data_IF_769999347397
#
_entry.id   IF_769999347397
#
_cell.length_a   1.000
_cell.length_b   1.000
_cell.length_c   1.000
_cell.angle_alpha   90.00
_cell.angle_beta   90.00
_cell.angle_gamma   90.00
#
_symmetry.space_group_name_H-M   'P 1'
#
loop_
_entity.id
_entity.type
_entity.pdbx_description
1 polymer ?
#
# COMPACT_ATOMS: atom_id res chain seq x y z
N UNK A 1 -1.65 -2.78 -24.04
CA UNK A 1 -2.00 -3.84 -22.74
C UNK A 1 -0.48 -3.56 -22.16
N UNK A 2 0.54 -3.91 -23.02
CA UNK A 2 2.22 -4.03 -22.01
C UNK A 2 2.41 -2.46 -21.65
N UNK A 3 2.06 -1.13 -22.02
CA UNK A 3 2.08 -0.15 -21.68
C UNK A 3 1.37 0.07 -19.42
N UNK A 4 0.35 -0.33 -19.98
CA UNK A 4 -0.78 0.01 -19.12
C UNK A 4 0.05 -0.85 -18.06
N UNK A 5 0.10 -2.12 -18.24
CA UNK A 5 0.45 -3.29 -17.40
C UNK A 5 1.66 -2.46 -16.29
N UNK A 6 3.04 -2.05 -17.10
CA UNK A 6 4.09 -1.61 -16.77
C UNK A 6 3.66 0.08 -16.13
N UNK A 7 2.83 1.00 -16.33
CA UNK A 7 2.71 2.19 -15.89
C UNK A 7 1.74 1.98 -14.84
N UNK A 8 0.83 0.92 -14.24
CA UNK A 8 0.81 0.12 -13.23
C UNK A 8 1.43 -0.12 -11.97
N UNK A 9 2.64 -0.75 -12.42
CA UNK A 9 3.45 -1.17 -11.75
C UNK A 9 4.39 0.25 -11.22
N UNK A 10 4.62 1.25 -12.02
CA UNK A 10 5.38 2.66 -11.81
C UNK A 10 4.00 3.03 -10.45
N UNK A 11 2.88 3.19 -11.21
CA UNK A 11 2.07 3.61 -9.84
C UNK A 11 2.33 3.11 -8.70
N UNK A 12 2.46 2.06 -8.67
CA UNK A 12 2.66 1.24 -7.34
C UNK A 12 3.72 1.81 -6.99
N UNK A 13 5.13 1.72 -7.37
CA UNK A 13 5.93 2.25 -6.58
C UNK A 13 5.95 3.44 -6.37
N UNK A 14 5.31 4.36 -7.16
CA UNK A 14 5.03 6.01 -6.45
C UNK A 14 4.29 6.00 -5.47
N UNK A 15 3.42 5.33 -5.03
CA UNK A 15 2.08 5.03 -4.28
C UNK A 15 2.99 4.89 -2.77
N UNK A 16 4.28 3.77 -3.45
CA UNK A 16 4.15 3.42 -2.07
C UNK A 16 5.87 4.24 -1.73
N UNK A 17 6.24 5.37 -2.11
CA UNK A 17 7.16 5.93 -2.00
C UNK A 17 6.55 7.24 -0.99
N UNK A 18 5.44 7.70 -1.50
CA UNK A 18 4.26 8.38 -0.70
C UNK A 18 3.81 8.16 0.51
N UNK A 19 4.29 6.62 1.05
CA UNK A 19 3.90 6.21 2.21
C UNK A 19 2.54 6.00 2.39
N UNK A 20 1.61 6.18 1.41
CA UNK A 20 0.15 5.56 1.37
C UNK A 20 -0.13 4.32 1.58
N UNK A 21 -0.86 3.51 2.48
CA UNK A 21 -0.95 2.39 3.26
C UNK A 21 -2.04 1.65 2.53
N UNK A 22 -1.87 0.84 2.01
CA UNK A 22 -3.00 0.21 0.96
C UNK A 22 -3.87 0.75 0.03
N UNK A 23 -2.87 1.38 -0.98
CA UNK A 23 -3.22 1.56 -2.08
C UNK A 23 -4.29 0.65 -2.98
N UNK A 24 -5.42 1.25 -3.37
CA UNK A 24 -5.88 -0.14 -4.86
C UNK A 24 -5.53 0.84 -6.07
N UNK A 25 -4.91 -0.28 -7.01
CA UNK A 25 -4.72 -0.25 -8.20
C UNK A 25 -4.98 -0.84 -9.14
N UNK A 26 -6.20 -0.56 -10.26
CA UNK A 26 -6.82 -2.04 -10.39
C UNK A 26 -7.01 -1.08 -12.40
N UNK A 27 -6.64 -2.27 -12.99
CA UNK A 27 -7.04 -1.69 -14.93
C UNK A 27 -8.57 -1.78 -14.94
N UNK A 28 -9.69 -0.97 -15.60
CA UNK A 28 -10.56 -0.85 -15.86
C UNK A 28 -11.13 -0.57 -17.37
N UNK A 29 -11.08 -1.83 -17.83
CA UNK A 29 -11.48 -1.46 -19.54
C UNK A 29 -9.96 -1.68 -20.07
N UNK A 30 -9.70 -1.57 -21.22
CA UNK A 30 -8.43 -1.58 -21.92
C UNK A 30 -7.71 -0.35 -21.66
N UNK A 31 -8.08 0.99 -21.24
CA UNK A 31 -6.98 2.14 -21.46
C UNK A 31 -7.49 3.18 -20.18
N UNK A 32 -7.65 2.17 -18.78
CA UNK A 32 -7.60 2.94 -17.45
C UNK A 32 -7.28 2.47 -16.60
N UNK A 33 -6.79 2.87 -15.62
CA UNK A 33 -6.36 2.72 -14.13
C UNK A 33 -7.50 3.92 -13.00
N UNK A 34 -7.41 2.65 -12.15
CA UNK A 34 -8.36 3.18 -11.25
C UNK A 34 -7.44 3.40 -9.69
N UNK A 35 -7.07 4.46 -9.71
CA UNK A 35 -6.15 4.81 -8.12
C UNK A 35 -7.26 4.87 -7.19
N UNK A 36 -7.22 4.24 -6.30
CA UNK A 36 -7.60 5.38 -5.16
C UNK A 36 -6.14 4.70 -3.43
N UNK A 37 -6.27 6.32 -3.14
CA UNK A 37 -5.26 6.72 -2.21
C UNK A 37 -6.41 6.86 -0.80
N UNK A 38 -6.30 5.82 -0.08
CA UNK A 38 -6.62 5.98 1.24
C UNK A 38 -5.66 6.92 2.67
N UNK A 39 -6.28 7.53 3.17
CA UNK A 39 -5.12 8.67 4.46
C UNK A 39 -4.09 10.23 3.29
N UNK A 40 -4.33 10.31 2.04
CA UNK A 40 -4.08 11.34 1.09
C UNK A 40 -4.12 12.32 1.70
N UNK A 41 -3.58 13.53 2.62
CA UNK A 41 -4.29 14.41 3.05
C UNK A 41 -4.43 15.86 1.37
N UNK A 42 -2.34 15.74 1.20
CA UNK A 42 -2.52 16.43 -0.09
C UNK A 42 -2.47 16.06 -1.47
N UNK A 43 -3.90 16.26 -2.18
CA UNK A 43 -4.42 15.61 -3.19
C UNK A 43 -3.66 16.22 -4.62
N UNK A 44 -2.87 17.42 -4.34
CA UNK A 44 -2.64 18.23 -5.16
C UNK A 44 -1.12 17.53 -5.06
N UNK A 45 -0.24 17.18 -4.18
CA UNK A 45 0.98 17.18 -3.92
C UNK A 45 1.09 15.25 -4.93
N UNK A 46 -0.04 14.90 -4.35
CA UNK A 46 -0.54 13.24 -4.50
C UNK A 46 -0.38 13.07 -6.63
N UNK A 47 -1.27 14.21 -7.14
CA UNK A 47 -1.77 14.20 -8.24
C UNK A 47 -0.36 14.66 -9.06
N UNK A 48 0.42 15.71 -8.67
CA UNK A 48 1.76 15.67 -9.31
C UNK A 48 2.46 14.85 -10.13
N UNK A 49 2.83 14.20 -8.33
CA UNK A 49 3.90 12.89 -8.54
C UNK A 49 3.14 11.82 -9.43
N UNK A 50 1.74 11.69 -9.42
CA UNK A 50 1.20 10.21 -10.13
C UNK A 50 1.65 10.05 -11.42
N UNK A 51 1.07 11.93 -11.96
CA UNK A 51 1.36 12.24 -13.31
C UNK A 51 2.26 12.40 -13.72
N UNK A 52 3.31 13.13 -13.16
CA UNK A 52 4.72 12.96 -14.39
C UNK A 52 5.17 12.04 -14.85
N UNK A 53 5.25 12.60 -16.11
CA UNK A 53 6.25 11.63 -16.97
C UNK A 53 7.97 11.74 -17.01
N UNK A 54 8.17 12.15 -16.02
CA UNK A 54 9.83 12.49 -15.87
C UNK A 54 10.69 11.57 -16.48
N UNK A 55 11.22 11.67 -17.13
CA UNK A 55 12.19 10.31 -17.59
C UNK A 55 13.79 11.26 -17.36
N UNK A 56 14.92 10.41 -16.49
CA UNK A 56 15.78 10.91 -16.83
C UNK A 56 16.78 10.49 -18.05
N UNK A 57 17.58 11.42 -18.62
CA UNK A 57 18.80 11.32 -19.59
C UNK A 57 19.85 11.87 -19.38
N UNK A 58 21.01 11.29 -19.49
CA UNK A 58 22.60 11.59 -19.71
C UNK A 58 23.00 11.77 -20.81
N UNK A 59 23.92 13.15 -21.44
CA UNK A 59 23.64 13.07 -22.29
C UNK A 59 25.17 14.07 -22.68
N UNK A 60 26.05 13.91 -23.62
CA UNK A 60 27.58 15.09 -23.44
C UNK A 60 26.87 16.23 -23.90
N UNK A 61 27.47 17.21 -23.76
CA UNK A 61 27.64 18.74 -23.80
C UNK A 61 28.08 18.84 -24.95
N UNK A 62 27.61 19.71 -26.21
CA UNK A 62 28.95 20.40 -27.17
C UNK A 62 29.02 21.47 -26.71
N UNK A 63 30.45 22.00 -26.44
CA UNK A 63 31.05 23.30 -26.21
C UNK A 63 31.61 23.21 -27.49
N UNK A 64 31.67 22.76 -28.21
CA UNK A 64 32.46 23.54 -29.89
C UNK A 64 32.42 24.90 -29.77
N UNK A 65 33.30 25.90 -30.13
CA UNK A 65 33.40 26.94 -30.37
C UNK A 65 32.23 27.61 -31.48
N UNK A 66 31.34 28.18 -31.29
CA UNK A 66 30.18 28.80 -32.15
C UNK A 66 29.07 28.06 -32.59
N UNK A 67 29.03 26.60 -31.81
CA UNK A 67 27.88 25.81 -31.97
C UNK A 67 27.01 26.58 -31.56
N UNK A 68 26.92 26.48 -30.40
CA UNK A 68 25.58 27.07 -29.51
C UNK A 68 25.12 28.33 -29.93
N UNK A 69 25.96 29.07 -30.59
CA UNK A 69 25.16 30.73 -31.08
C UNK A 69 25.01 30.24 -32.48
N UNK A 70 24.88 29.05 -33.40
CA UNK A 70 24.89 29.06 -34.51
C UNK A 70 23.33 28.03 -34.46
N UNK A 71 23.20 27.12 -33.06
CA UNK A 71 22.51 26.34 -32.91
C UNK A 71 20.50 27.70 -32.35
N UNK A 72 21.27 28.66 -31.91
CA UNK A 72 20.52 29.59 -31.28
C UNK A 72 20.26 30.90 -32.70
N UNK A 73 20.64 30.77 -33.65
CA UNK A 73 20.36 30.97 -34.73
C UNK A 73 19.53 30.41 -35.53
N UNK A 74 18.86 29.12 -35.23
CA UNK A 74 18.46 28.11 -36.03
C UNK A 74 18.67 27.15 -37.16
N UNK A 75 20.44 26.59 -36.68
CA UNK A 75 21.09 26.18 -37.49
C UNK A 75 21.72 25.08 -36.46
N UNK A 76 21.47 24.69 -35.82
CA UNK A 76 22.03 23.88 -34.90
C UNK A 76 22.94 22.63 -35.49
N UNK A 77 24.09 22.02 -35.32
CA UNK A 77 24.98 21.33 -35.71
C UNK A 77 24.10 19.82 -35.91
N UNK A 78 24.39 18.95 -36.58
CA UNK A 78 23.46 17.75 -36.94
C UNK A 78 23.90 16.80 -35.56
N UNK A 79 23.07 16.34 -34.96
CA UNK A 79 23.05 15.60 -33.83
C UNK A 79 22.87 16.51 -32.59
N UNK A 80 22.51 17.55 -32.46
CA UNK A 80 22.20 18.25 -31.45
C UNK A 80 21.28 18.39 -31.31
N UNK A 81 20.61 19.47 -29.69
CA UNK A 81 19.48 19.89 -29.14
C UNK A 81 19.75 21.33 -28.61
N UNK A 82 19.60 21.86 -28.31
CA UNK A 82 19.31 23.39 -27.19
C UNK A 82 18.18 23.06 -26.40
N UNK A 83 18.71 22.94 -25.03
CA UNK A 83 18.26 22.49 -23.89
C UNK A 83 18.26 23.76 -22.95
N UNK A 84 17.35 23.93 -21.86
CA UNK A 84 17.70 25.17 -20.93
C UNK A 84 18.25 25.08 -19.80
N UNK A 85 19.10 25.27 -19.47
CA UNK A 85 19.23 24.92 -17.70
C UNK A 85 18.42 25.43 -16.76
N UNK A 86 18.35 25.05 -15.68
CA UNK A 86 17.12 25.84 -14.44
C UNK A 86 17.85 26.81 -14.34
N UNK A 87 19.46 27.39 -14.68
CA UNK A 87 19.33 28.57 -14.47
C UNK A 87 19.15 29.54 -15.77
N UNK A 88 18.21 28.79 -16.36
CA UNK A 88 17.99 29.91 -17.34
C UNK A 88 19.16 30.32 -18.96
N UNK A 89 19.97 29.25 -18.82
CA UNK A 89 21.14 29.41 -20.07
C UNK A 89 20.62 28.29 -20.70
N UNK A 90 20.89 29.03 -21.76
CA UNK A 90 20.80 27.79 -23.00
C UNK A 90 21.83 26.86 -23.07
N UNK A 91 21.64 25.85 -23.64
CA UNK A 91 22.72 24.19 -23.71
C UNK A 91 22.60 23.59 -24.66
N UNK A 92 23.48 23.70 -25.59
CA UNK A 92 23.28 22.51 -26.40
C UNK A 92 24.06 21.19 -26.24
N UNK A 93 23.30 20.18 -26.22
CA UNK A 93 23.58 18.76 -25.73
C UNK A 93 23.09 18.03 -26.89
N UNK A 94 23.93 16.97 -27.33
CA UNK A 94 24.10 16.15 -28.48
C UNK A 94 23.05 15.03 -28.02
N UNK A 95 22.03 14.83 -29.25
CA UNK A 95 20.84 13.99 -29.25
C UNK A 95 21.34 12.17 -28.72
N UNK A 96 22.32 12.20 -28.77
CA UNK A 96 22.99 10.16 -28.48
C UNK A 96 22.89 10.31 -27.25
N UNK A 97 21.79 9.76 -26.66
CA UNK A 97 21.75 9.12 -24.89
C UNK A 97 22.82 8.44 -24.20
N UNK A 98 23.74 8.77 -23.13
CA UNK A 98 24.69 7.84 -22.84
C UNK A 98 23.68 7.11 -21.98
N UNK A 99 22.84 7.27 -21.39
CA UNK A 99 22.29 6.98 -20.41
C UNK A 99 20.95 7.11 -19.84
N UNK A 100 19.87 5.91 -19.28
CA UNK A 100 18.26 6.37 -19.32
C UNK A 100 18.35 6.26 -17.52
N UNK A 101 16.88 6.42 -17.14
CA UNK A 101 16.67 6.27 -15.65
C UNK A 101 16.27 4.55 -15.85
N UNK A 102 16.23 4.03 -16.49
CA UNK A 102 16.01 2.27 -16.43
C UNK A 102 16.89 1.94 -16.09
N UNK A 103 18.28 2.63 -15.91
CA UNK A 103 19.53 1.74 -15.60
C UNK A 103 19.84 2.20 -13.79
N UNK A 104 18.71 3.19 -13.20
CA UNK A 104 18.67 3.56 -11.62
C UNK A 104 18.17 2.34 -10.46
N UNK A 105 18.65 2.17 -9.58
CA UNK A 105 18.54 1.07 -8.54
C UNK A 105 18.31 1.69 -8.22
N UNK A 106 18.56 3.26 -7.35
CA UNK A 106 18.42 3.64 -6.19
C UNK A 106 18.77 5.31 -6.58
N UNK A 107 17.92 6.10 -6.18
CA UNK A 107 17.57 7.48 -5.72
C UNK A 107 17.39 8.31 -4.60
N UNK A 108 18.43 8.83 -3.73
CA UNK A 108 18.31 9.27 -2.53
C UNK A 108 18.88 10.57 -2.46
N UNK A 109 17.80 11.53 -2.03
CA UNK A 109 18.25 13.14 -1.87
C UNK A 109 18.98 12.79 -0.84
N UNK A 110 19.92 14.08 -0.37
CA UNK A 110 21.18 14.42 0.41
C UNK A 110 21.54 15.63 -0.09
N UNK A 111 22.59 16.19 0.05
CA UNK A 111 23.72 16.93 -0.03
C UNK A 111 25.00 16.62 -0.22
N UNK A 112 25.28 18.02 -1.51
CA UNK A 112 26.89 17.71 -1.99
C UNK A 112 27.85 18.29 -0.52
N UNK A 113 28.53 17.08 -0.39
CA UNK A 113 29.71 17.11 0.30
C UNK A 113 30.51 17.96 0.61
N UNK A 114 30.47 19.14 -0.64
CA UNK A 114 31.82 19.97 -0.85
C UNK A 114 31.01 21.58 -0.64
N UNK A 115 29.88 21.77 -1.40
CA UNK A 115 28.98 22.91 -1.66
C UNK A 115 27.59 22.78 -0.51
N UNK A 116 27.53 21.99 0.26
CA UNK A 116 26.17 21.81 1.25
C UNK A 116 24.93 22.01 0.24
N UNK A 117 24.84 22.23 -0.22
CA UNK A 117 23.97 22.26 -1.36
C UNK A 117 23.03 21.43 -1.68
N UNK A 118 21.38 21.36 -1.90
CA UNK A 118 20.49 20.06 -1.89
C UNK A 118 21.19 19.24 -3.04
N UNK A 119 21.58 18.38 -3.39
CA UNK A 119 21.80 17.18 -4.08
C UNK A 119 20.93 15.93 -4.28
N UNK A 120 20.68 14.89 -5.50
CA UNK A 120 20.17 13.56 -5.53
C UNK A 120 21.55 13.25 -5.64
N UNK A 121 21.64 11.46 -5.00
CA UNK A 121 22.76 10.26 -5.17
C UNK A 121 21.86 9.15 -5.62
N UNK A 122 22.37 8.79 -6.46
CA UNK A 122 22.16 8.08 -7.63
C UNK A 122 22.99 6.98 -7.80
N UNK A 123 22.03 5.58 -7.59
CA UNK A 123 22.91 3.98 -7.59
C UNK A 123 22.27 3.61 -8.94
N UNK A 124 23.43 3.27 -9.57
CA UNK A 124 23.39 2.66 -10.84
C UNK A 124 23.19 0.84 -10.53
N UNK A 125 22.82 0.20 -12.11
CA UNK A 125 23.25 -0.73 -12.28
C UNK A 125 24.44 -1.57 -12.46
N UNK A 126 24.83 -3.01 -12.90
CA UNK A 126 26.18 -3.15 -13.15
C UNK A 126 26.12 -2.92 -14.32
N UNK A 127 25.45 -2.94 -15.59
CA UNK A 127 25.25 -2.56 -16.79
C UNK A 127 25.70 -0.88 -16.65
N UNK A 128 24.96 0.22 -16.45
CA UNK A 128 24.66 1.21 -16.37
C UNK A 128 26.03 2.07 -15.84
N UNK A 129 26.71 1.47 -14.76
CA UNK A 129 27.83 1.81 -13.78
C UNK A 129 29.13 1.28 -14.84
N UNK A 130 28.99 0.10 -15.88
CA UNK A 130 30.25 0.33 -16.94
C UNK A 130 29.97 1.00 -18.38
N UNK A 131 28.67 0.95 -18.46
CA UNK A 131 28.52 2.56 -19.31
C UNK A 131 29.42 4.07 -18.99
N UNK A 132 28.86 3.97 -17.57
CA UNK A 132 29.00 5.54 -16.68
C UNK A 132 30.93 5.47 -16.97
N UNK A 133 31.49 4.38 -16.55
CA UNK A 133 32.13 3.94 -16.50
C UNK A 133 33.34 4.99 -17.72
N UNK A 134 32.99 3.63 -18.70
CA UNK A 134 33.72 4.09 -20.17
C UNK A 134 33.27 5.77 -20.90
N UNK A 135 32.26 6.07 -20.46
CA UNK A 135 32.17 6.98 -20.78
C UNK A 135 32.91 8.38 -20.27
N UNK A 136 32.92 8.22 -18.94
CA UNK A 136 33.34 9.38 -18.25
C UNK A 136 35.06 9.61 -18.63
N UNK A 137 35.67 8.00 -18.81
CA UNK A 137 36.98 7.85 -18.81
C UNK A 137 37.42 8.02 -20.14
N UNK A 138 36.37 8.47 -21.35
CA UNK A 138 37.04 8.65 -22.31
C UNK A 138 36.60 10.09 -22.48
N UNK A 139 35.64 10.68 -21.71
CA UNK A 139 35.48 12.18 -21.81
C UNK A 139 35.71 12.84 -20.57
N UNK A 140 36.77 12.79 -20.04
CA UNK A 140 37.54 13.95 -18.88
C UNK A 140 37.42 15.15 -19.71
N UNK A 141 37.40 16.29 -18.78
CA UNK A 141 37.45 17.28 -18.99
C UNK A 141 35.98 18.39 -19.92
N UNK A 142 35.25 17.26 -20.32
CA UNK A 142 33.41 17.61 -21.14
C UNK A 142 32.90 18.08 -20.30
N UNK A 143 31.74 18.32 -20.80
CA UNK A 143 30.51 18.52 -19.60
C UNK A 143 29.94 17.58 -20.20
N UNK A 144 29.08 17.05 -19.09
CA UNK A 144 28.08 16.01 -19.16
C UNK A 144 26.42 16.90 -18.41
N UNK A 145 25.48 16.59 -19.55
CA UNK A 145 24.17 17.08 -19.20
C UNK A 145 23.23 16.24 -18.74
N UNK A 146 22.56 16.26 -17.54
CA UNK A 146 21.47 15.37 -16.97
C UNK A 146 20.56 16.03 -17.17
N UNK A 147 19.66 15.67 -18.08
CA UNK A 147 18.36 16.09 -18.17
C UNK A 147 17.30 15.22 -17.78
N UNK A 148 16.34 16.43 -17.38
CA UNK A 148 15.04 15.55 -16.81
C UNK A 148 13.93 15.37 -17.93
N UNK A 149 13.54 14.56 -18.59
CA UNK A 149 12.39 14.81 -19.69
C UNK A 149 10.99 14.92 -19.29
N UNK A 150 10.18 15.61 -19.61
CA UNK A 150 8.91 16.15 -19.31
C UNK A 150 7.76 15.83 -20.07
N UNK A 151 6.72 15.15 -20.51
CA UNK A 151 6.28 15.20 -21.53
C UNK A 151 6.22 16.09 -23.13
N UNK A 152 7.74 15.04 -23.24
CA UNK A 152 8.59 15.86 -24.44
C UNK A 152 8.95 17.08 -24.13
N UNK A 153 9.48 17.28 -23.41
CA UNK A 153 10.23 18.45 -22.96
C UNK A 153 11.23 18.62 -22.27
N UNK A 154 12.43 18.94 -22.17
CA UNK A 154 13.95 18.48 -21.77
C UNK A 154 13.83 19.45 -21.09
N UNK A 155 14.73 19.50 -19.50
CA UNK A 155 15.23 20.39 -18.97
C UNK A 155 16.43 19.99 -18.76
N UNK A 156 17.63 20.56 -18.16
CA UNK A 156 19.32 20.64 -18.04
C UNK A 156 19.00 20.93 -16.64
N UNK A 157 18.75 19.88 -15.54
CA UNK A 157 19.13 19.83 -14.20
C UNK A 157 20.54 20.25 -14.06
N UNK A 158 21.26 19.93 -14.54
CA UNK A 158 22.88 20.34 -14.37
C UNK A 158 23.94 19.45 -15.45
N UNK A 159 24.70 20.64 -15.81
CA UNK A 159 25.98 20.17 -16.44
C UNK A 159 26.94 20.34 -15.90
N UNK A 160 27.66 19.15 -14.93
CA UNK A 160 28.83 19.54 -14.14
C UNK A 160 30.27 19.07 -15.37
N UNK A 161 31.26 19.17 -15.15
CA UNK A 161 32.43 18.59 -15.91
C UNK A 161 32.97 17.71 -15.67
N UNK A 162 33.24 16.49 -15.97
CA UNK A 162 33.91 14.81 -15.70
C UNK A 162 35.53 15.15 -15.30
N UNK A 163 35.76 15.55 -14.12
CA UNK A 163 36.91 15.50 -13.56
C UNK A 163 37.83 14.45 -13.55
N UNK A 164 37.06 13.44 -13.14
CA UNK A 164 37.50 11.72 -13.22
C UNK A 164 37.01 10.65 -13.65
N UNK A 165 37.15 9.52 -14.41
CA UNK A 165 36.33 8.23 -14.56
C UNK A 165 35.45 8.30 -12.90
N UNK A 166 34.64 7.81 -13.24
CA UNK A 166 33.09 7.25 -12.20
C UNK A 166 33.28 5.89 -12.80
N UNK A 167 33.78 5.17 -11.97
CA UNK A 167 33.70 3.69 -11.50
C UNK A 167 32.69 2.71 -10.89
N UNK A 168 32.29 3.26 -9.82
CA UNK A 168 31.08 3.06 -8.68
C UNK A 168 30.08 3.16 -8.96
N UNK A 169 29.81 3.54 -9.95
CA UNK A 169 28.25 3.20 -10.06
C UNK A 169 26.97 4.55 -9.67
N UNK A 170 28.07 5.00 -8.73
CA UNK A 170 27.31 6.49 -7.79
C UNK A 170 27.20 7.44 -8.49
N UNK A 171 26.48 8.12 -9.05
CA UNK A 171 26.61 9.70 -9.71
C UNK A 171 25.43 10.65 -8.67
N UNK A 172 26.24 11.89 -8.68
CA UNK A 172 25.48 12.75 -7.47
C UNK A 172 24.86 14.20 -8.99
N UNK A 173 23.50 14.28 -8.66
CA UNK A 173 23.04 15.55 -8.91
C UNK A 173 23.22 16.66 -8.03
N UNK A 174 23.90 17.68 -8.48
CA UNK A 174 23.98 18.86 -7.79
C UNK A 174 23.41 20.09 -8.52
N UNK A 175 22.63 20.98 -8.03
CA UNK A 175 22.36 22.04 -9.27
C UNK A 175 21.83 22.82 -8.38
N UNK A 176 21.03 24.01 -8.80
CA UNK A 176 20.22 24.80 -7.83
C UNK A 176 18.89 24.48 -8.13
N UNK A 177 18.67 23.31 -6.86
CA UNK A 177 17.43 22.86 -6.19
C UNK A 177 17.23 23.29 -4.77
N UNK A 178 16.09 22.94 -4.58
CA UNK A 178 15.50 23.21 -3.20
C UNK A 178 15.66 22.16 -2.39
N UNK A 179 15.79 21.93 -1.29
CA UNK A 179 15.36 20.28 -0.76
C UNK A 179 14.13 19.75 -0.79
N UNK A 180 12.79 20.21 -1.33
CA UNK A 180 11.92 20.07 -1.81
C UNK A 180 11.53 19.37 -2.92
N UNK A 181 12.88 20.25 -3.72
CA UNK A 181 12.58 19.47 -5.37
C UNK A 181 13.74 18.51 -5.33
N UNK A 182 14.67 18.12 -4.67
CA UNK A 182 15.68 17.15 -4.18
C UNK A 182 14.82 16.15 -4.00
N UNK A 183 13.64 15.94 -3.29
CA UNK A 183 13.39 14.93 -2.63
C UNK A 183 12.28 14.76 -3.78
N UNK A 184 11.03 15.47 -4.14
CA UNK A 184 10.45 14.99 -5.08
C UNK A 184 11.20 14.47 -6.76
N UNK A 185 12.40 14.59 -6.96
CA UNK A 185 13.28 14.46 -8.26
C UNK A 185 13.58 13.01 -7.90
N UNK A 186 14.08 12.49 -6.34
CA UNK A 186 14.58 11.31 -6.06
C UNK A 186 13.46 10.50 -6.39
N UNK A 187 12.30 11.21 -6.00
CA UNK A 187 11.20 9.78 -5.68
C UNK A 187 10.68 9.86 -7.05
N UNK A 188 11.08 10.69 -7.83
CA UNK A 188 10.21 10.17 -9.14
C UNK A 188 11.33 9.90 -9.90
N UNK A 189 12.47 9.42 -9.97
CA UNK A 189 13.60 8.89 -10.53
C UNK A 189 13.52 7.12 -10.06
N UNK A 190 13.40 7.50 -8.23
CA UNK A 190 13.11 5.69 -7.83
C UNK A 190 12.53 4.88 -8.17
N UNK A 191 11.10 6.21 -8.36
CA UNK A 191 9.59 5.07 -8.63
C UNK A 191 9.85 4.88 -9.95
N UNK A 192 10.54 5.54 -11.16
CA UNK A 192 10.60 5.27 -12.61
C UNK A 192 9.57 5.75 -13.19
N UNK A 193 9.98 5.74 -14.36
CA UNK A 193 9.25 6.94 -15.65
C UNK A 193 7.82 5.88 -15.60
N UNK A 194 6.93 6.51 -16.14
CA UNK A 194 6.01 6.03 -17.13
C UNK A 194 6.28 5.58 -18.56
N UNK A 195 5.60 4.31 -18.75
CA UNK A 195 5.82 3.76 -20.48
C UNK A 195 5.16 4.42 -21.34
N UNK A 196 3.93 5.16 -20.83
CA UNK A 196 2.80 5.60 -21.23
C UNK A 196 2.25 7.01 -20.62
N UNK A 197 2.26 8.12 -21.54
CA UNK A 197 1.68 9.41 -20.69
C UNK A 197 0.09 9.14 -20.74
N UNK A 198 -0.04 9.73 -19.23
CA UNK A 198 -1.60 9.06 -18.55
C UNK A 198 -2.07 10.41 -18.33
N UNK A 199 -3.60 10.60 -18.54
CA UNK A 199 -4.03 11.82 -18.11
C UNK A 199 -5.10 11.56 -16.57
N UNK A 200 -5.20 12.46 -16.37
CA UNK A 200 -6.69 12.61 -15.01
C UNK A 200 -7.83 12.65 -15.59
N UNK A 201 -8.59 11.63 -16.26
CA UNK A 201 -10.19 12.19 -16.45
C UNK A 201 -10.56 12.60 -15.61
N UNK A 202 -10.22 11.90 -14.47
CA UNK A 202 -12.02 11.61 -13.34
C UNK A 202 -11.19 12.09 -11.71
N UNK A 203 -11.26 12.81 -10.77
CA UNK A 203 -10.94 13.26 -9.84
C UNK A 203 -12.02 12.87 -8.51
N UNK A 204 -11.92 11.73 -7.81
CA UNK A 204 -13.10 12.36 -6.69
C UNK A 204 -12.55 12.33 -5.16
N UNK A 205 -12.64 13.46 -4.58
CA UNK A 205 -12.11 13.42 -2.85
C UNK A 205 -13.35 13.30 -2.24
N UNK A 206 -13.23 11.77 -1.43
CA UNK A 206 -13.86 11.86 -0.45
C UNK A 206 -13.34 12.04 1.15
N UNK A 207 -14.32 13.53 1.38
CA UNK A 207 -13.49 13.82 2.26
C UNK A 207 -14.01 13.20 4.24
N UNK A 208 -13.21 13.16 4.98
CA UNK A 208 -13.29 12.79 6.54
C UNK A 208 -14.68 12.68 6.99
N UNK A 209 -15.36 13.42 6.35
CA UNK A 209 -17.17 13.56 7.12
C UNK A 209 -17.90 12.32 6.41
N UNK A 210 -17.81 11.70 4.76
CA UNK A 210 -18.10 10.78 4.75
C UNK A 210 -17.45 8.96 5.35
N UNK A 211 -15.97 9.22 5.88
CA UNK A 211 -15.84 8.32 6.62
C UNK A 211 -15.97 8.22 7.96
N UNK A 212 -16.60 8.99 8.77
CA UNK A 212 -17.19 9.74 10.16
C UNK A 212 -18.17 9.15 9.97
N UNK A 213 -19.57 9.22 8.93
CA UNK A 213 -20.58 8.87 8.50
C UNK A 213 -20.90 7.19 8.39
N UNK A 214 -19.64 6.71 7.87
CA UNK A 214 -19.78 5.46 7.46
C UNK A 214 -19.41 4.44 8.86
N UNK A 215 -18.21 5.09 9.54
CA UNK A 215 -17.96 4.55 10.84
C UNK A 215 -19.05 4.49 11.75
N UNK A 216 -20.01 5.53 11.84
CA UNK A 216 -20.54 5.73 12.53
C UNK A 216 -22.06 4.82 12.66
N UNK A 217 -22.41 4.65 11.53
CA UNK A 217 -23.23 4.09 10.87
C UNK A 217 -23.43 2.46 10.92
N UNK A 218 -22.01 1.92 10.86
CA UNK A 218 -21.37 0.71 11.07
C UNK A 218 -21.29 -0.15 12.32
N UNK A 219 -20.83 1.15 13.24
CA UNK A 219 -20.69 1.23 14.78
C UNK A 219 -22.43 0.89 14.60
N UNK A 220 -22.84 1.71 15.07
CA UNK A 220 -24.23 1.95 15.21
C UNK A 220 -25.03 0.00 14.82
N UNK A 221 -24.78 -0.08 13.09
CA UNK A 221 -25.43 -1.14 13.12
C UNK A 221 -25.15 -2.66 13.77
N UNK A 222 -23.40 -2.52 14.31
CA UNK A 222 -23.14 -3.79 14.86
C UNK A 222 -23.81 -3.85 16.12
N UNK A 223 -23.72 -2.32 16.95
CA UNK A 223 -24.16 -2.02 18.29
C UNK A 223 -25.75 -3.09 18.44
N UNK A 224 -26.43 -2.53 17.31
CA UNK A 224 -27.81 -3.01 17.31
C UNK A 224 -27.96 -4.83 17.09
N UNK A 225 -27.12 -4.88 16.24
CA UNK A 225 -27.09 -6.65 15.93
C UNK A 225 -27.16 -7.21 16.91
N UNK A 226 -25.90 -6.98 17.88
CA UNK A 226 -24.96 -7.48 18.63
C UNK A 226 -26.37 -7.16 20.13
N UNK A 227 -27.13 -5.97 20.17
CA UNK A 227 -28.03 -6.25 21.12
C UNK A 227 -29.06 -7.04 21.21
N UNK A 228 -29.50 -7.20 19.42
CA UNK A 228 -30.51 -8.15 19.25
C UNK A 228 -30.38 -9.74 19.58
N UNK A 229 -29.06 -9.68 19.57
CA UNK A 229 -28.41 -11.28 19.89
C UNK A 229 -28.43 -11.72 20.73
N UNK A 230 -27.88 -10.59 21.84
CA UNK A 230 -27.57 -10.81 23.48
C UNK A 230 -29.09 -10.32 23.71
N UNK A 231 -30.29 -10.11 23.39
CA UNK A 231 -31.46 -10.14 24.05
C UNK A 231 -32.00 -11.61 23.91
N UNK A 232 -31.95 -11.79 22.32
CA UNK A 232 -32.32 -13.36 22.26
C UNK A 232 -32.07 -14.70 22.98
N UNK A 233 -30.19 -14.25 23.07
CA UNK A 233 -29.32 -15.42 23.51
C UNK A 233 -30.18 -15.55 24.98
N UNK A 234 -30.32 -14.10 25.98
CA UNK A 234 -30.50 -13.96 27.33
C UNK A 234 -31.60 -14.84 27.44
N UNK A 235 -32.78 -14.35 26.84
CA UNK A 235 -34.09 -15.20 27.06
C UNK A 235 -34.44 -16.30 26.62
N UNK A 236 -33.68 -17.33 25.66
CA UNK A 236 -33.59 -18.33 25.01
C UNK A 236 -32.83 -19.17 25.86
N UNK A 237 -31.55 -18.79 26.62
CA UNK A 237 -30.81 -19.84 27.36
C UNK A 237 -30.80 -19.41 28.57
N UNK A 238 -31.52 -18.19 28.87
CA UNK A 238 -30.75 -18.05 30.47
C UNK A 238 -29.32 -17.95 30.68
N UNK A 239 -29.05 -18.00 31.85
CA UNK A 239 -27.73 -18.04 32.19
C UNK A 239 -26.53 -18.32 31.15
N UNK A 240 -26.66 -19.63 30.46
CA UNK A 240 -25.67 -20.40 29.79
C UNK A 240 -26.13 -19.25 28.37
N UNK A 241 -26.87 -18.23 28.35
CA UNK A 241 -27.59 -17.05 27.27
C UNK A 241 -26.27 -16.14 27.95
N UNK A 242 -26.38 -15.53 28.91
CA UNK A 242 -25.45 -14.61 30.06
C UNK A 242 -23.87 -14.81 29.31
N UNK A 243 -23.33 -16.40 29.68
CA UNK A 243 -22.16 -16.36 29.28
C UNK A 243 -21.93 -16.34 27.64
N UNK A 244 -22.75 -16.49 26.93
CA UNK A 244 -22.37 -16.41 25.70
C UNK A 244 -22.30 -15.35 25.04
N UNK A 245 -23.29 -14.04 25.63
CA UNK A 245 -23.05 -13.17 25.33
C UNK A 245 -21.73 -12.48 25.74
N UNK A 246 -21.58 -12.63 26.55
CA UNK A 246 -19.95 -12.32 27.34
C UNK A 246 -18.80 -12.75 26.69
N UNK A 247 -18.76 -14.39 25.85
CA UNK A 247 -17.79 -14.78 25.30
C UNK A 247 -17.88 -13.81 23.97
N UNK A 248 -18.97 -13.74 23.37
CA UNK A 248 -19.58 -12.81 22.15
C UNK A 248 -18.35 -11.44 22.45
N UNK A 249 -18.98 -11.34 23.07
CA UNK A 249 -18.35 -9.22 23.76
C UNK A 249 -16.52 -9.32 23.61
N UNK A 250 -16.56 -10.12 24.69
CA UNK A 250 -14.82 -10.98 24.33
C UNK A 250 -14.09 -10.72 23.24
N UNK A 251 -15.15 -12.08 22.00
CA UNK A 251 -14.68 -11.96 20.83
C UNK A 251 -14.65 -10.54 20.11
N UNK A 252 -15.27 -9.58 19.66
CA UNK A 252 -15.37 -8.48 19.63
C UNK A 252 -14.43 -7.12 19.47
N UNK A 253 -14.69 -7.79 20.93
CA UNK A 253 -12.53 -7.22 21.98
C UNK A 253 -11.49 -7.76 21.43
N UNK A 254 -11.69 -8.70 21.27
CA UNK A 254 -10.54 -9.17 20.87
C UNK A 254 -9.75 -9.30 19.17
N UNK A 255 -11.09 -9.19 18.55
CA UNK A 255 -11.20 -8.48 16.92
C UNK A 255 -10.81 -7.35 16.79
N UNK A 256 -11.49 -6.23 17.67
CA UNK A 256 -10.72 -5.52 17.30
C UNK A 256 -9.49 -4.88 17.91
N UNK A 257 -9.20 -5.74 18.89
CA UNK A 257 -7.40 -5.12 19.13
C UNK A 257 -6.40 -5.83 18.33
N UNK A 258 -6.55 -6.69 17.72
CA UNK A 258 -5.65 -7.56 16.37
C UNK A 258 -5.84 -6.95 15.78
N UNK A 259 -7.30 -6.05 15.13
CA UNK A 259 -7.49 -5.36 14.01
C UNK A 259 -6.59 -4.12 14.42
N UNK A 260 -6.40 -3.44 15.47
CA UNK A 260 -5.68 -1.83 15.92
C UNK A 260 -4.36 -2.56 15.78
N UNK A 261 -3.67 -3.63 16.01
CA UNK A 261 -2.22 -4.24 16.77
C UNK A 261 -1.44 -4.09 15.26
N UNK A 262 -2.70 -4.70 14.27
CA UNK A 262 -2.17 -4.75 12.62
C UNK A 262 -1.95 -3.54 11.69
N UNK A 263 -2.50 -2.34 12.86
CA UNK A 263 -3.14 -1.15 12.27
C UNK A 263 -3.78 -1.51 10.59
N UNK A 264 -4.47 -2.45 10.58
CA UNK A 264 -5.62 -2.58 9.47
C UNK A 264 -6.55 -1.71 9.11
N UNK A 265 -6.21 -1.38 7.63
CA UNK A 265 -7.30 -0.27 7.46
C UNK A 265 -9.37 -1.04 7.17
N UNK A 266 -9.99 -0.26 7.80
CA UNK A 266 -11.16 -0.98 8.39
C UNK A 266 -11.89 0.08 7.15
N UNK A 267 -12.47 -0.67 6.13
CA UNK A 267 -13.02 -0.76 4.88
C UNK A 267 -14.75 -0.77 4.95
N UNK A 268 -15.72 -0.10 4.31
CA UNK A 268 -17.38 -0.77 4.30
C UNK A 268 -17.47 -1.80 4.22
N UNK A 269 -16.45 -3.05 3.78
CA UNK A 269 -16.81 -4.60 3.51
C UNK A 269 -16.11 -4.63 4.84
N UNK A 270 -15.10 -4.84 5.46
CA UNK A 270 -14.29 -4.96 6.80
C UNK A 270 -15.49 -4.43 7.97
N UNK A 271 -16.35 -3.66 7.75
CA UNK A 271 -17.11 -3.33 8.78
C UNK A 271 -18.86 -4.12 8.78
N UNK A 272 -18.98 -4.25 7.67
CA UNK A 272 -19.83 -5.75 7.26
C UNK A 272 -19.39 -7.10 7.80
N UNK A 273 -17.99 -7.21 7.58
CA UNK A 273 -17.07 -8.60 7.96
C UNK A 273 -17.68 -8.58 9.75
N UNK A 274 -17.30 -7.33 10.34
CA UNK A 274 -17.72 -7.68 12.26
C UNK A 274 -18.88 -7.89 11.97
N UNK A 275 -19.68 -7.40 11.49
CA UNK A 275 -21.38 -7.65 12.00
C UNK A 275 -21.86 -9.41 11.39
N UNK A 276 -21.07 -9.36 10.50
CA UNK A 276 -21.56 -11.00 9.78
C UNK A 276 -20.43 -11.65 10.78
N UNK A 277 -19.36 -12.00 10.89
CA UNK A 277 -18.53 -12.30 12.41
C UNK A 277 -19.46 -12.50 13.81
N UNK A 278 -19.73 -11.47 14.18
CA UNK A 278 -20.92 -11.75 15.16
C UNK A 278 -22.09 -12.96 15.03
N UNK A 279 -22.13 -12.92 13.75
CA UNK A 279 -23.75 -13.73 13.70
C UNK A 279 -22.84 -15.32 13.65
N UNK A 280 -21.66 -15.92 13.18
CA UNK A 280 -21.02 -16.53 13.08
C UNK A 280 -20.61 -17.43 14.52
N UNK A 281 -20.24 -16.21 15.40
CA UNK A 281 -19.13 -16.45 16.39
C UNK A 281 -20.56 -16.45 17.35
N UNK A 282 -21.87 -15.84 17.69
CA UNK A 282 -22.95 -16.52 18.35
C UNK A 282 -23.62 -18.01 17.99
N UNK A 283 -23.08 -19.09 16.60
CA UNK A 283 -23.67 -20.27 16.29
C UNK A 283 -23.13 -21.40 16.66
N UNK A 284 -21.23 -20.46 17.14
CA UNK A 284 -20.54 -21.88 17.96
C UNK A 284 -20.72 -22.05 19.68
N UNK A 285 -21.54 -20.68 20.34
CA UNK A 285 -22.16 -20.75 20.98
C UNK A 285 -23.30 -21.25 21.51
N UNK A 286 -24.27 -21.29 20.86
CA UNK A 286 -25.69 -22.42 20.52
C UNK A 286 -25.74 -23.05 20.09
N UNK A 287 -24.37 -23.78 19.33
CA UNK A 287 -24.16 -25.75 19.03
C UNK A 287 -23.55 -26.05 20.69
N UNK A 288 -23.04 -25.06 21.06
CA UNK A 288 -22.12 -25.60 22.89
C UNK A 288 -23.84 -25.73 23.42
N UNK A 289 -24.35 -24.64 23.52
CA UNK A 289 -25.80 -24.68 24.53
C UNK A 289 -26.64 -25.97 24.23
N UNK A 290 -26.75 -26.26 22.74
CA UNK A 290 -28.04 -27.37 22.65
C UNK A 290 -27.19 -28.23 22.61
N UNK A 291 -25.85 -28.61 22.35
CA UNK A 291 -25.22 -30.00 22.88
C UNK A 291 -25.59 -30.09 24.25
N UNK A 292 -25.16 -29.35 25.32
CA UNK A 292 -24.80 -28.99 26.63
C UNK A 292 -26.83 -29.53 26.56
N UNK A 293 -27.41 -28.90 26.57
CA UNK A 293 -29.10 -29.47 26.41
C UNK A 293 -29.37 -30.63 26.28
N UNK A 294 -28.84 -31.05 24.84
CA UNK A 294 -29.62 -32.47 24.79
C UNK A 294 -28.39 -33.91 25.48
N UNK A 295 -27.40 -33.40 26.18
CA UNK A 295 -26.95 -34.45 26.98
C UNK A 295 -27.51 -34.41 28.38
N UNK A 296 -28.20 -33.00 29.01
CA UNK A 296 -29.23 -33.00 30.06
C UNK A 296 -30.56 -33.64 29.62
N UNK A 297 -30.84 -33.42 28.70
CA UNK A 297 -32.26 -34.51 28.13
C UNK A 297 -32.04 -36.05 28.33
N UNK A 298 -30.91 -36.31 27.87
CA UNK A 298 -30.40 -37.58 28.15
C UNK A 298 -30.40 -38.42 29.52
N UNK A 299 -30.41 -37.58 30.43
CA UNK A 299 -30.15 -37.72 31.74
C UNK A 299 -29.13 -37.73 32.76
N UNK A 300 -27.95 -37.46 31.81
CA UNK A 300 -26.42 -37.02 32.44
C UNK A 300 -26.68 -35.77 33.59
N UNK A 301 -25.81 -36.15 34.62
CA UNK A 301 -25.77 -35.04 35.53
C UNK A 301 -24.95 -33.88 35.20
N UNK A 302 -25.13 -33.07 35.32
CA UNK A 302 -24.93 -30.87 35.01
C UNK A 302 -24.18 -30.94 34.47
N UNK A 303 -23.08 -30.91 35.55
CA UNK A 303 -21.24 -31.05 34.94
C UNK A 303 -20.77 -31.97 33.98
N UNK A 304 -21.16 -33.35 33.90
CA UNK A 304 -20.97 -33.88 33.09
C UNK A 304 -21.48 -33.49 31.71
N UNK A 305 -22.70 -33.30 31.52
CA UNK A 305 -23.17 -32.80 30.22
C UNK A 305 -22.88 -31.16 30.21
N UNK A 306 -22.22 -30.62 30.67
CA UNK A 306 -21.28 -29.28 30.53
C UNK A 306 -20.26 -29.96 29.87
N UNK A 307 -19.15 -31.06 30.04
CA UNK A 307 -18.10 -30.90 29.75
C UNK A 307 -18.26 -32.04 28.63
N UNK A 308 -19.48 -32.89 28.25
CA UNK A 308 -19.49 -33.53 27.00
C UNK A 308 -20.47 -32.30 25.99
N UNK A 309 -20.54 -31.67 26.58
CA UNK A 309 -21.22 -30.64 25.88
C UNK A 309 -20.19 -29.93 24.99
N UNK A 310 -19.24 -29.70 25.20
CA UNK A 310 -17.95 -28.94 24.96
C UNK A 310 -17.47 -29.59 24.30
N UNK A 311 -17.04 -31.08 24.60
CA UNK A 311 -15.98 -31.80 23.53
C UNK A 311 -16.87 -32.06 22.59
N UNK A 312 -18.24 -32.83 22.43
CA UNK A 312 -18.67 -32.52 20.97
C UNK A 312 -19.15 -31.76 20.03
N UNK A 313 -19.20 -30.67 21.00
CA UNK A 313 -19.70 -29.35 20.08
C UNK A 313 -18.43 -28.92 19.17
N UNK A 314 -17.05 -29.22 19.89
CA UNK A 314 -15.69 -28.41 19.75
C UNK A 314 -15.88 -29.71 17.78
N UNK A 315 -15.61 -30.51 17.99
CA UNK A 315 -15.65 -30.99 16.47
C UNK A 315 -16.52 -30.31 15.40
N UNK A 316 -17.83 -30.16 15.47
CA UNK A 316 -18.44 -29.21 14.57
C UNK A 316 -18.23 -28.03 14.54
N UNK A 317 -17.69 -27.55 15.42
CA UNK A 317 -17.32 -25.73 15.51
C UNK A 317 -16.05 -25.63 14.37
N UNK A 318 -15.11 -26.43 14.79
CA UNK A 318 -13.92 -26.56 14.18
C UNK A 318 -13.76 -26.78 12.84
N UNK A 319 -14.64 -28.03 11.91
CA UNK A 319 -15.22 -28.08 10.67
C UNK A 319 -15.35 -26.89 10.28
N UNK A 320 -16.82 -26.38 10.66
CA UNK A 320 -17.38 -25.39 9.68
C UNK A 320 -16.60 -24.16 9.88
N UNK A 321 -15.87 -23.94 11.18
CA UNK A 321 -15.01 -22.64 11.09
C UNK A 321 -13.70 -23.04 10.13
N UNK A 322 -13.32 -24.35 9.76
CA UNK A 322 -12.29 -24.34 8.78
C UNK A 322 -12.60 -24.33 7.17
N UNK A 323 -14.05 -24.31 7.03
CA UNK A 323 -14.29 -24.45 6.10
C UNK A 323 -14.38 -23.15 5.44
N UNK A 324 -14.95 -22.63 6.63
CA UNK A 324 -15.22 -20.71 6.17
C UNK A 324 -13.89 -19.80 6.46
N UNK A 325 -12.92 -20.39 7.12
CA UNK A 325 -11.74 -20.14 7.11
C UNK A 325 -10.82 -20.11 5.75
N UNK A 326 -10.71 -21.21 5.18
CA UNK A 326 -10.26 -21.70 3.90
C UNK A 326 -11.23 -20.59 2.92
N UNK A 327 -12.27 -20.75 2.61
CA UNK A 327 -12.75 -19.86 1.80
C UNK A 327 -12.53 -18.13 1.81
N UNK A 328 -12.04 -17.37 3.47
CA UNK A 328 -11.55 -16.37 3.78
C UNK A 328 -9.90 -16.19 3.20
N UNK A 329 -9.20 -17.16 3.48
CA UNK A 329 -8.04 -17.39 2.97
C UNK A 329 -7.77 -17.20 1.14
N UNK A 330 -8.97 -17.86 0.57
CA UNK A 330 -8.80 -17.79 -0.99
C UNK A 330 -8.96 -16.36 -1.14
N UNK A 331 -10.18 -15.73 -0.27
CA UNK A 331 -10.43 -14.60 -0.87
C UNK A 331 -9.32 -13.36 -0.42
N UNK A 332 -8.69 -13.73 1.01
CA UNK A 332 -7.11 -13.15 0.78
C UNK A 332 -6.35 -12.79 -0.13
N UNK A 333 -5.97 -14.10 -1.10
CA UNK A 333 -5.16 -14.13 -1.78
C UNK A 333 -5.43 -13.88 -3.08
N UNK A 334 -6.60 -13.96 -3.35
CA UNK A 334 -6.70 -14.10 -4.44
C UNK A 334 -7.37 -12.53 -4.57
N UNK A 335 -8.03 -11.99 -3.62
CA UNK A 335 -9.15 -10.84 -3.75
C UNK A 335 -8.19 -9.47 -3.79
N UNK A 336 -8.71 -8.55 -4.22
CA UNK A 336 -7.96 -7.05 -4.60
C UNK A 336 -8.92 -5.98 -3.73
N UNK A 337 -8.50 -5.08 -3.11
CA UNK A 337 -8.54 -3.94 -2.28
C UNK A 337 -9.89 -3.66 -1.53
N UNK A 338 -11.02 -3.79 -1.89
CA UNK A 338 -12.22 -3.74 -0.61
C UNK A 338 -12.37 -5.23 -0.23
N UNK A 339 -12.33 -6.00 -0.85
CA UNK A 339 -12.46 -7.50 -0.87
C UNK A 339 -11.42 -8.07 -0.17
N UNK A 340 -10.34 -7.96 -0.34
CA UNK A 340 -8.77 -8.18 0.70
C UNK A 340 -9.37 -7.42 2.08
N UNK A 341 -9.64 -6.38 2.27
CA UNK A 341 -10.04 -6.21 3.77
C UNK A 341 -10.69 -6.41 4.55
N UNK A 342 -12.10 -7.11 3.74
CA UNK A 342 -13.13 -7.74 4.19
C UNK A 342 -12.54 -9.48 4.50
N UNK A 343 -11.74 -9.99 3.85
CA UNK A 343 -11.31 -11.01 3.97
C UNK A 343 -10.38 -11.31 5.00
N UNK A 344 -9.44 -10.55 5.48
CA UNK A 344 -8.48 -10.03 6.57
C UNK A 344 -9.54 -10.04 7.85
N UNK A 345 -10.40 -9.01 8.34
CA UNK A 345 -11.39 -9.53 9.12
C UNK A 345 -11.98 -10.41 9.29
N UNK A 346 -12.88 -11.21 8.10
CA UNK A 346 -13.50 -12.32 8.17
C UNK A 346 -12.81 -13.07 8.98
N UNK A 347 -11.08 -13.10 8.12
CA UNK A 347 -10.69 -14.36 8.93
C UNK A 347 -9.98 -14.19 10.21
N UNK A 348 -9.92 -13.01 10.44
CA UNK A 348 -9.37 -12.77 12.29
C UNK A 348 -10.21 -13.13 13.13
N UNK A 349 -11.77 -13.20 12.59
CA UNK A 349 -12.95 -13.03 13.27
C UNK A 349 -13.50 -14.44 13.17
N UNK A 350 -12.86 -15.49 12.35
CA UNK A 350 -13.17 -16.94 12.71
C UNK A 350 -12.06 -17.42 13.56
N UNK A 351 -10.76 -16.79 13.81
CA UNK A 351 -9.77 -17.65 14.67
C UNK A 351 -10.05 -17.30 16.35
N UNK A 352 -10.80 -15.55 16.31
CA UNK A 352 -11.14 -14.87 18.00
C UNK A 352 -12.21 -15.67 18.04
N UNK A 353 -13.14 -16.22 16.88
CA UNK A 353 -14.35 -16.91 17.77
C UNK A 353 -14.50 -18.10 18.07
N UNK A 354 -13.49 -18.90 17.00
CA UNK A 354 -12.79 -20.23 18.00
C UNK A 354 -12.22 -20.17 19.44
N UNK A 355 -11.30 -19.34 19.72
CA UNK A 355 -11.04 -19.07 20.92
C UNK A 355 -11.94 -18.56 22.05
N UNK A 356 -12.81 -17.91 21.90
CA UNK A 356 -13.67 -17.04 22.26
C UNK A 356 -14.82 -18.19 22.76
N UNK A 357 -15.56 -18.96 22.10
CA UNK A 357 -16.27 -19.57 22.07
C UNK A 357 -15.54 -21.07 22.77
N UNK A 358 -14.70 -21.67 22.87
CA UNK A 358 -14.41 -22.67 23.07
C UNK A 358 -13.07 -22.78 25.13
N UNK A 359 -12.71 -21.01 24.64
CA UNK A 359 -11.43 -21.23 25.97
C UNK A 359 -12.27 -20.29 26.74
N UNK A 360 -12.95 -18.86 26.34
CA UNK A 360 -13.44 -18.11 27.02
C UNK A 360 -15.17 -18.42 27.86
N UNK A 361 -15.49 -18.62 26.44
CA UNK A 361 -16.95 -19.33 27.59
C UNK A 361 -16.87 -20.47 28.31
N UNK A 362 -16.10 -21.59 28.25
CA UNK A 362 -16.01 -23.04 28.77
C UNK A 362 -15.25 -22.00 30.13
N UNK A 363 -14.11 -21.37 30.22
CA UNK A 363 -13.78 -20.54 31.65
C UNK A 363 -14.78 -19.95 32.73
N UNK A 364 -15.69 -19.29 31.41
CA UNK A 364 -17.04 -17.92 32.16
C UNK A 364 -17.93 -19.52 33.20
N UNK A 365 -17.84 -20.45 32.34
CA UNK A 365 -19.38 -21.69 32.65
C UNK A 365 -18.68 -22.35 33.76
N UNK A 366 -17.20 -22.74 34.07
CA UNK A 366 -16.60 -23.49 35.08
C UNK A 366 -16.21 -22.33 36.23
N UNK A 367 -16.12 -20.67 35.88
CA UNK A 367 -16.27 -20.18 37.34
C UNK A 367 -17.68 -20.35 37.62
N UNK A 368 -18.81 -20.30 37.19
CA UNK A 368 -20.05 -20.09 37.64
C UNK A 368 -20.63 -21.43 38.42
N UNK A 369 -20.68 -22.62 37.31
CA UNK A 369 -20.73 -24.49 37.28
C UNK A 369 -19.74 -25.17 38.62
N UNK A 370 -18.41 -24.87 38.30
CA UNK A 370 -17.41 -25.33 39.08
C UNK A 370 -17.60 -25.68 40.30
N UNK A 371 -17.94 -24.51 41.22
CA UNK A 371 -17.93 -24.39 42.38
C UNK A 371 -19.14 -24.55 43.38
N UNK A 372 -19.86 -25.51 42.55
CA UNK A 372 -21.01 -26.30 43.20
C UNK A 372 -20.40 -27.71 43.51
N UNK A 373 -19.62 -27.80 44.16
CA UNK A 373 -19.66 -28.81 45.18
C UNK A 373 -20.60 -29.36 46.60
#
# INVERSE_FOLDING_TARGET
>A
EFALKQNITTLHNRINELGVAEPVIQQQGADRIVVQLPGVQDTAKAKDILGRTATLEIRMVDDSPGALEAALAGNPPFGTEVYTERGGQPLLVKKQVVLTGDRLTDAQPGFDNQTQEPAVHLTLDSAGARIFKDITRDNVGKRMAILLIEKGKGEVVTAPVIRTEIGGGRVQISGRMSSMEANDTALLLRAGSLAAPMDIIEERTIGPSLGADNIRKGFHSTMWGFAAIAVFMILYYQMFGVVSVLALASNLLFLIAILSMLQATLTLPGIAAIALTLGMAIDSNVLINERIREELRAGMPPQAAISEGYERAFGTILDSNITTLIAGLALLIFGSGPIRGFAVVHCLGILTSIFSSVVVSRSLVNLIYGRQR
#
